data_IF_125604262880
#
_entry.id   IF_125604262880
#
_cell.length_a   1.000
_cell.length_b   1.000
_cell.length_c   1.000
_cell.angle_alpha   90.00
_cell.angle_beta   90.00
_cell.angle_gamma   90.00
#
_symmetry.space_group_name_H-M   'P 1'
#
loop_
_entity.id
_entity.type
_entity.pdbx_description
1 polymer ?
#
# COMPACT_ATOMS: atom_id res chain seq x y z
N UNK A 1 -2.78 15.39 28.99
CA UNK A 1 -2.97 16.29 28.34
C UNK A 1 -1.56 16.48 27.40
N UNK A 2 -0.68 16.65 28.21
CA UNK A 2 0.84 16.93 27.93
C UNK A 2 1.67 15.26 27.27
N UNK A 3 1.51 14.58 27.91
CA UNK A 3 1.88 13.57 27.32
C UNK A 3 1.65 12.40 26.17
N UNK A 4 0.80 12.76 25.68
CA UNK A 4 -0.51 12.72 24.67
C UNK A 4 0.40 13.44 23.63
N UNK A 5 0.26 14.64 23.93
CA UNK A 5 0.83 15.92 23.01
C UNK A 5 2.43 15.48 22.47
N UNK A 6 3.26 14.80 23.46
CA UNK A 6 4.87 14.53 23.16
C UNK A 6 5.13 13.17 22.75
N UNK A 7 4.06 12.18 23.06
CA UNK A 7 4.19 10.67 22.16
C UNK A 7 3.58 10.88 20.34
N UNK A 8 2.41 12.13 20.13
CA UNK A 8 1.96 12.67 18.93
C UNK A 8 3.90 13.34 18.53
N UNK A 9 4.50 14.39 19.34
CA UNK A 9 5.55 14.97 18.70
C UNK A 9 6.26 14.38 18.15
N UNK A 10 6.84 13.09 18.60
CA UNK A 10 7.36 12.44 18.94
C UNK A 10 7.51 11.37 17.81
N UNK A 11 6.21 11.11 17.43
CA UNK A 11 6.03 10.08 16.31
C UNK A 11 6.41 10.57 15.33
N UNK A 12 5.44 12.37 15.38
CA UNK A 12 6.17 13.11 14.32
C UNK A 12 7.45 13.23 13.49
N UNK A 13 8.28 13.40 14.65
CA UNK A 13 9.81 13.77 14.35
C UNK A 13 10.33 12.20 13.84
N UNK A 14 10.27 11.39 14.56
CA UNK A 14 10.64 10.24 13.83
C UNK A 14 10.12 9.82 12.35
N UNK A 15 9.04 10.04 12.06
CA UNK A 15 8.80 10.03 10.80
C UNK A 15 9.11 10.94 9.33
N UNK A 16 9.84 12.29 10.09
CA UNK A 16 10.39 13.07 8.94
C UNK A 16 12.39 12.48 9.49
N UNK A 17 12.50 12.18 10.13
CA UNK A 17 13.62 11.56 10.54
C UNK A 17 13.78 10.70 9.16
N UNK A 18 12.78 9.24 8.96
CA UNK A 18 12.52 8.03 8.15
C UNK A 18 12.83 8.66 7.29
N UNK A 19 12.13 9.63 6.59
CA UNK A 19 11.78 10.18 5.40
C UNK A 19 13.24 10.63 4.71
N UNK A 20 13.63 11.36 5.59
CA UNK A 20 15.09 12.07 5.40
C UNK A 20 16.11 11.06 4.90
N UNK A 21 16.26 9.48 6.05
CA UNK A 21 17.01 8.05 5.91
C UNK A 21 16.31 7.92 4.38
N UNK A 22 15.39 7.49 4.04
CA UNK A 22 14.85 7.09 2.76
C UNK A 22 15.24 8.01 1.57
N UNK A 23 15.31 8.95 1.66
CA UNK A 23 15.48 10.27 0.72
C UNK A 23 17.17 10.22 0.42
N UNK A 24 17.69 10.36 1.49
CA UNK A 24 19.19 10.07 1.27
C UNK A 24 19.63 9.01 0.41
N UNK A 25 19.12 8.09 1.01
CA UNK A 25 19.07 6.08 0.39
C UNK A 25 18.90 6.83 -1.60
N UNK A 26 17.72 7.20 -1.56
CA UNK A 26 17.18 7.46 -3.08
C UNK A 26 18.54 8.09 -3.66
N UNK A 27 18.42 9.62 -2.85
CA UNK A 27 19.84 10.59 -3.49
C UNK A 27 20.71 9.59 -3.96
N UNK A 28 21.58 9.22 -3.30
CA UNK A 28 22.48 8.05 -3.54
C UNK A 28 22.17 7.16 -4.62
N UNK A 29 21.29 6.48 -4.95
CA UNK A 29 20.46 5.32 -5.83
C UNK A 29 20.72 6.12 -7.11
N UNK A 30 20.40 7.23 -7.34
CA UNK A 30 19.56 8.01 -8.46
C UNK A 30 21.18 8.59 -8.84
N UNK A 31 21.98 9.46 -7.82
CA UNK A 31 22.68 10.45 -8.25
C UNK A 31 24.03 9.62 -8.45
N UNK A 32 24.35 8.64 -8.37
CA UNK A 32 25.58 7.99 -8.24
C UNK A 32 25.54 6.78 -8.87
N UNK A 33 24.47 6.31 -8.88
CA UNK A 33 24.31 4.92 -10.14
C UNK A 33 23.25 5.59 -11.04
N UNK A 34 22.56 5.94 -11.34
CA UNK A 34 21.57 5.90 -12.55
C UNK A 34 21.81 7.18 -13.33
N UNK A 35 22.10 8.51 -12.76
CA UNK A 35 22.08 9.64 -13.31
C UNK A 35 23.18 9.80 -14.34
N UNK A 36 24.76 8.77 -13.74
CA UNK A 36 26.11 9.05 -14.47
C UNK A 36 25.97 8.07 -15.76
N UNK A 37 25.14 7.49 -16.33
CA UNK A 37 24.84 6.56 -16.80
C UNK A 37 23.47 6.83 -17.94
N UNK A 38 22.91 7.93 -17.66
CA UNK A 38 21.88 8.23 -18.23
C UNK A 38 20.81 7.09 -17.91
N UNK A 39 20.66 6.46 -17.03
CA UNK A 39 19.57 5.93 -16.86
C UNK A 39 18.25 6.79 -16.59
N UNK A 40 17.02 6.36 -17.69
CA UNK A 40 15.93 7.36 -17.15
C UNK A 40 15.13 6.26 -16.05
N UNK A 41 15.56 7.18 -14.90
CA UNK A 41 14.35 6.59 -14.37
C UNK A 41 12.76 6.91 -14.08
N UNK A 42 12.00 6.06 -13.84
CA UNK A 42 10.64 6.53 -13.64
C UNK A 42 9.90 8.28 -12.95
N UNK A 43 8.85 8.64 -12.91
CA UNK A 43 8.78 10.08 -11.73
C UNK A 43 8.50 10.60 -12.47
N UNK A 44 7.87 11.59 -11.91
CA UNK A 44 7.33 13.38 -12.39
C UNK A 44 8.79 14.11 -13.01
N UNK A 45 10.36 13.83 -12.34
CA UNK A 45 11.21 14.21 -12.60
C UNK A 45 11.79 13.90 -14.14
N UNK A 46 11.57 12.42 -14.82
CA UNK A 46 11.80 11.60 -15.92
C UNK A 46 10.63 12.33 -16.79
N UNK A 47 8.97 12.58 -16.40
CA UNK A 47 7.86 13.39 -17.18
C UNK A 47 8.08 14.26 -18.00
N UNK A 48 9.35 15.41 -16.80
CA UNK A 48 9.42 16.87 -17.04
C UNK A 48 10.48 16.62 -18.15
N UNK A 49 11.52 15.54 -17.89
CA UNK A 49 12.67 15.85 -18.81
C UNK A 49 12.31 15.54 -20.24
N UNK A 50 11.45 14.55 -20.19
CA UNK A 50 10.82 14.25 -21.71
C UNK A 50 9.82 15.53 -22.48
N UNK A 51 9.61 16.10 -21.35
CA UNK A 51 8.67 17.45 -22.00
C UNK A 51 9.38 18.51 -22.41
N UNK A 52 10.50 18.57 -21.75
CA UNK A 52 11.93 19.48 -21.95
C UNK A 52 12.45 19.62 -23.44
N UNK A 53 12.82 17.96 -23.37
CA UNK A 53 12.94 17.62 -24.62
C UNK A 53 12.55 17.35 -25.83
N UNK A 54 11.09 17.68 -25.69
CA UNK A 54 10.18 17.79 -26.72
C UNK A 54 9.69 18.59 -27.20
N UNK A 55 9.28 20.33 -25.92
CA UNK A 55 9.08 21.12 -26.44
C UNK A 55 10.07 22.72 -26.09
N UNK A 56 11.17 22.34 -25.42
CA UNK A 56 11.92 23.06 -24.44
C UNK A 56 11.60 23.77 -23.15
N UNK A 57 10.63 23.58 -23.19
CA UNK A 57 9.82 24.33 -21.82
C UNK A 57 10.33 23.76 -20.59
N UNK A 58 11.38 24.86 -19.99
CA UNK A 58 11.59 24.57 -18.37
C UNK A 58 10.81 23.23 -17.22
N UNK A 59 11.97 21.97 -17.12
CA UNK A 59 11.74 20.99 -16.40
C UNK A 59 11.15 21.91 -15.07
N UNK A 60 11.52 22.68 -14.18
CA UNK A 60 10.89 23.33 -13.20
C UNK A 60 9.73 23.61 -12.89
N UNK A 61 9.28 24.32 -14.17
CA UNK A 61 7.94 24.74 -14.20
C UNK A 61 7.12 23.94 -14.30
N UNK A 62 6.89 22.97 -15.60
CA UNK A 62 6.11 21.40 -15.17
C UNK A 62 6.10 20.86 -13.98
N UNK A 63 7.22 20.70 -13.19
CA UNK A 63 7.27 19.68 -12.01
C UNK A 63 6.53 20.44 -10.92
N UNK A 64 6.73 21.74 -10.81
CA UNK A 64 6.05 22.67 -9.66
C UNK A 64 4.40 22.21 -10.12
N UNK A 65 4.28 22.60 -11.55
CA UNK A 65 2.89 22.84 -11.93
C UNK A 65 2.14 21.72 -11.21
N UNK A 66 2.63 20.23 -11.89
CA UNK A 66 1.95 19.29 -11.55
C UNK A 66 1.93 18.95 -9.99
N UNK A 67 3.17 19.06 -9.80
CA UNK A 67 3.02 18.32 -8.30
C UNK A 67 2.11 19.27 -7.15
N UNK A 68 1.75 20.49 -7.80
CA UNK A 68 0.78 21.49 -7.51
C UNK A 68 -0.82 21.02 -7.39
N UNK A 69 -0.99 20.53 -8.29
CA UNK A 69 -2.12 19.76 -9.12
C UNK A 69 -2.74 18.55 -8.16
N UNK A 70 -1.01 17.70 -8.22
CA UNK A 70 -1.29 15.97 -7.81
C UNK A 70 -2.24 16.55 -5.88
N UNK A 71 -1.04 17.77 -5.22
CA UNK A 71 -1.17 17.78 -3.88
C UNK A 71 -2.45 18.49 -3.74
N UNK A 72 -2.78 18.95 -4.33
CA UNK A 72 -4.71 19.62 -4.19
C UNK A 72 -5.74 18.30 -3.90
N UNK A 73 -5.30 17.80 -5.31
CA UNK A 73 -6.24 16.22 -5.38
C UNK A 73 -5.78 15.51 -4.16
N UNK A 74 -4.42 15.33 -3.71
CA UNK A 74 -3.97 14.19 -2.40
C UNK A 74 -4.43 14.87 -1.17
N UNK A 75 -4.76 16.04 -1.02
CA UNK A 75 -5.14 16.98 0.25
C UNK A 75 -6.49 16.28 0.55
N UNK A 76 -7.72 15.99 -0.58
CA UNK A 76 -8.99 15.59 -0.34
C UNK A 76 -9.15 14.14 -0.41
N UNK A 77 -8.33 13.12 -0.99
CA UNK A 77 -8.08 12.07 -0.65
C UNK A 77 -7.36 11.66 0.37
N UNK A 78 -5.78 11.98 0.11
CA UNK A 78 -4.68 10.84 1.20
C UNK A 78 -5.29 11.82 2.47
N UNK A 79 -5.26 12.83 2.61
CA UNK A 79 -5.48 13.53 3.80
C UNK A 79 -3.97 14.72 4.23
N UNK A 80 -4.57 15.67 4.84
CA UNK A 80 -3.46 16.88 4.99
C UNK A 80 -2.20 16.42 5.84
N UNK A 81 -2.00 15.20 6.81
CA UNK A 81 -0.45 14.93 7.15
C UNK A 81 0.23 14.28 5.98
N UNK A 82 -0.50 13.51 4.96
CA UNK A 82 0.24 12.96 4.32
C UNK A 82 0.82 13.77 3.13
N UNK A 83 0.37 15.42 2.41
CA UNK A 83 0.49 15.84 2.05
C UNK A 83 1.76 17.04 3.09
N UNK A 84 1.59 17.50 4.03
CA UNK A 84 3.00 18.50 4.71
C UNK A 84 4.30 17.15 4.67
N UNK A 85 3.97 15.55 4.66
CA UNK A 85 5.06 14.97 4.29
C UNK A 85 5.92 14.95 3.27
N UNK A 86 5.01 14.73 2.56
CA UNK A 86 4.77 14.80 0.93
C UNK A 86 5.61 16.42 0.32
N UNK A 87 5.20 17.52 0.72
CA UNK A 87 5.94 18.96 0.99
C UNK A 87 7.02 18.56 1.37
N UNK A 88 7.46 18.44 2.19
CA UNK A 88 8.76 18.28 3.17
C UNK A 88 9.70 17.43 2.10
N UNK A 89 9.17 15.90 2.10
CA UNK A 89 10.08 15.18 1.07
C UNK A 89 10.03 15.36 -0.15
N UNK A 90 9.80 16.45 -1.06
CA UNK A 90 9.93 17.03 -2.45
C UNK A 90 11.12 17.85 -2.16
N UNK A 91 11.22 19.14 -1.70
CA UNK A 91 11.94 20.13 -0.90
C UNK A 91 13.42 19.40 -0.21
N UNK A 92 13.37 18.51 0.43
CA UNK A 92 14.29 17.65 0.89
C UNK A 92 15.21 16.93 0.10
N UNK A 93 14.00 16.16 -0.83
CA UNK A 93 14.96 15.79 -1.91
C UNK A 93 15.90 16.30 -3.19
N UNK A 94 15.09 17.42 -3.17
CA UNK A 94 15.73 18.19 -4.26
C UNK A 94 17.11 18.77 -3.95
N UNK A 95 17.31 19.08 -2.58
CA UNK A 95 18.40 19.36 -1.56
C UNK A 95 19.47 18.34 -1.54
N UNK A 96 18.65 17.12 -0.78
CA UNK A 96 19.67 15.98 -0.57
C UNK A 96 20.45 15.47 -2.65
N UNK A 97 19.49 15.75 -3.32
CA UNK A 97 19.96 15.64 -4.69
C UNK A 97 21.46 16.69 -5.45
N UNK A 98 21.16 17.75 -5.12
CA UNK A 98 22.06 18.62 -4.88
C UNK A 98 23.32 18.17 -4.30
N UNK A 99 23.11 18.29 -3.01
CA UNK A 99 24.07 17.71 -2.24
C UNK A 99 25.26 16.98 -2.83
N UNK A 100 24.29 15.07 -3.52
CA UNK A 100 25.11 14.11 -3.70
C UNK A 100 25.68 14.17 -5.26
N UNK A 101 25.44 14.89 -5.83
CA UNK A 101 25.72 15.96 -6.72
C UNK A 101 27.44 16.37 -7.01
N UNK A 102 27.50 17.31 -6.16
CA UNK A 102 28.83 18.24 -5.66
C UNK A 102 29.58 17.10 -4.75
N UNK A 103 28.83 16.47 -3.91
CA UNK A 103 29.89 15.04 -3.48
C UNK A 103 30.62 14.72 -4.52
N UNK A 104 29.90 13.65 -5.43
CA UNK A 104 30.35 13.43 -6.16
C UNK A 104 31.34 14.10 -7.27
N UNK A 105 31.25 15.00 -7.68
CA UNK A 105 31.99 16.31 -8.74
C UNK A 105 32.83 16.48 -7.48
N UNK A 106 33.37 16.80 -6.86
CA UNK A 106 34.04 16.71 -5.70
C UNK A 106 35.00 15.63 -5.23
N UNK A 107 34.87 14.28 -5.31
CA UNK A 107 35.04 13.67 -4.85
C UNK A 107 35.57 12.51 -6.29
N UNK A 108 35.47 13.43 -7.15
CA UNK A 108 35.94 12.45 -8.94
C UNK A 108 37.35 13.32 -9.10
N UNK A 109 37.52 14.77 -8.33
CA UNK A 109 38.80 15.60 -8.47
C UNK A 109 39.54 15.22 -7.51
N UNK A 110 39.31 14.86 -6.40
CA UNK A 110 40.16 14.28 -5.01
C UNK A 110 40.58 12.93 -5.30
N UNK A 111 40.13 12.18 -6.15
CA UNK A 111 40.37 10.91 -6.49
C UNK A 111 39.42 10.48 -7.59
N UNK A 112 40.36 10.59 -7.96
CA UNK A 112 40.07 9.97 -9.91
C UNK A 112 40.18 8.82 -10.03
N UNK A 113 41.29 7.79 -9.37
CA UNK A 113 41.22 6.53 -9.34
C UNK A 113 39.83 5.23 -9.09
N UNK A 114 39.22 6.19 -8.09
CA UNK A 114 37.64 5.83 -8.08
C UNK A 114 36.94 5.64 -8.55
N UNK A 115 36.50 6.54 -9.57
CA UNK A 115 35.70 6.73 -10.52
C UNK A 115 36.36 6.09 -11.96
N UNK A 116 35.35 5.77 -13.01
CA UNK A 116 35.33 5.91 -14.17
C UNK A 116 35.51 6.62 -15.14
N UNK A 117 34.87 7.04 -16.19
CA UNK A 117 34.88 7.91 -16.89
C UNK A 117 33.63 8.99 -16.38
N UNK A 118 33.87 10.30 -16.36
CA UNK A 118 32.76 11.04 -16.73
C UNK A 118 31.91 11.35 -17.77
N UNK A 119 30.46 11.17 -17.45
CA UNK A 119 29.72 11.36 -18.71
C UNK A 119 29.89 12.93 -19.03
N UNK A 120 29.47 13.36 -20.24
CA UNK A 120 29.77 14.58 -20.56
C UNK A 120 28.58 15.31 -20.84
N UNK A 121 27.61 14.06 -20.75
CA UNK A 121 25.84 14.97 -20.63
C UNK A 121 25.07 15.01 -19.07
N UNK A 122 25.78 14.55 -17.96
CA UNK A 122 25.68 14.69 -16.72
C UNK A 122 26.44 15.46 -15.99
N UNK A 123 27.95 15.06 -16.58
CA UNK A 123 29.04 16.19 -15.45
C UNK A 123 29.34 15.19 -14.72
N UNK A 124 28.57 14.06 -14.25
CA UNK A 124 29.21 13.36 -13.31
C UNK A 124 30.22 12.00 -13.55
N UNK A 125 30.46 11.36 -12.77
CA UNK A 125 31.54 10.34 -12.59
C UNK A 125 31.03 9.16 -12.73
N UNK A 126 31.57 8.02 -13.18
CA UNK A 126 31.13 7.09 -13.00
C UNK A 126 31.39 6.03 -12.07
N UNK A 127 30.43 5.29 -11.29
CA UNK A 127 31.18 4.43 -9.81
C UNK A 127 31.54 3.24 -10.42
N UNK A 128 30.90 2.88 -11.14
CA UNK A 128 30.61 1.21 -12.02
C UNK A 128 31.99 1.45 -13.01
N UNK A 129 33.08 1.06 -13.47
CA UNK A 129 34.08 0.65 -14.50
C UNK A 129 32.88 0.23 -15.28
N UNK A 130 32.83 0.67 -16.26
CA UNK A 130 32.29 -0.50 -17.82
C UNK A 130 31.17 -1.55 -17.40
N UNK A 131 30.20 -1.30 -16.69
CA UNK A 131 29.33 -1.94 -16.33
C UNK A 131 27.57 -1.21 -15.82
N UNK A 132 27.07 -1.27 -16.90
CA UNK A 132 26.01 -0.09 -16.32
C UNK A 132 25.08 -0.75 -16.24
N UNK A 133 24.92 -2.60 -16.11
CA UNK A 133 24.19 -3.11 -15.92
C UNK A 133 23.72 -3.56 -13.99
N UNK A 134 25.14 -3.30 -13.74
CA UNK A 134 25.54 -3.25 -12.52
C UNK A 134 25.09 -2.23 -11.70
N UNK A 135 25.42 -1.08 -12.04
CA UNK A 135 24.86 0.33 -11.87
C UNK A 135 23.70 0.19 -11.80
N UNK A 136 23.06 -0.30 -12.85
CA UNK A 136 21.49 -0.24 -13.20
C UNK A 136 20.64 -1.21 -11.43
N UNK A 137 20.88 -2.27 -11.54
CA UNK A 137 20.96 -3.48 -10.35
C UNK A 137 21.01 -2.33 -8.93
N UNK A 138 22.16 -1.63 -8.60
CA UNK A 138 22.45 -0.87 -7.38
C UNK A 138 22.00 -0.15 -6.99
N UNK A 139 22.08 1.04 -7.90
CA UNK A 139 20.97 2.29 -8.18
C UNK A 139 19.20 1.67 -7.86
N UNK A 140 18.66 0.99 -8.49
CA UNK A 140 17.52 0.90 -8.75
C UNK A 140 17.25 -0.32 -7.15
N UNK A 141 17.61 -0.77 -6.45
CA UNK A 141 17.85 -1.32 -5.63
C UNK A 141 17.74 -0.67 -3.92
N UNK A 142 18.81 0.46 -4.34
CA UNK A 142 19.26 1.73 -3.28
C UNK A 142 17.53 2.42 -3.35
N UNK A 143 17.56 2.88 -4.52
CA UNK A 143 16.09 3.63 -4.69
C UNK A 143 14.71 3.07 -4.07
N UNK A 144 14.99 1.86 -4.45
CA UNK A 144 13.54 1.25 -3.99
C UNK A 144 13.33 1.15 -2.47
N UNK A 145 14.29 0.94 -1.85
CA UNK A 145 14.66 0.84 -0.45
C UNK A 145 14.28 2.23 0.01
N UNK A 146 15.08 3.13 -0.59
CA UNK A 146 14.66 4.80 -0.45
C UNK A 146 13.38 5.01 -0.35
N UNK A 147 12.61 4.74 -1.04
CA UNK A 147 11.22 4.93 -1.97
C UNK A 147 10.53 4.16 -0.78
N UNK A 148 10.46 2.90 -0.59
CA UNK A 148 9.74 2.48 0.52
C UNK A 148 9.95 2.59 2.02
N UNK A 149 11.17 3.23 2.10
CA UNK A 149 11.12 3.51 3.78
C UNK A 149 10.15 5.22 3.67
N UNK A 150 10.43 6.03 2.76
CA UNK A 150 9.41 6.72 2.84
C UNK A 150 8.16 6.69 2.90
N UNK A 151 7.78 5.85 2.17
CA UNK A 151 6.24 5.55 2.28
C UNK A 151 6.05 4.61 3.64
N UNK A 152 6.43 4.21 4.19
CA UNK A 152 6.48 3.35 5.49
C UNK A 152 6.26 5.00 6.59
N UNK A 153 6.29 5.71 6.50
CA UNK A 153 6.28 7.10 7.47
C UNK A 153 5.21 8.06 6.58
N UNK A 154 4.49 7.37 5.17
CA UNK A 154 3.35 7.92 4.84
C UNK A 154 3.40 8.97 3.91
N UNK A 155 4.68 9.47 3.75
CA UNK A 155 5.09 10.40 3.00
C UNK A 155 5.46 9.42 1.29
N UNK A 156 5.82 10.55 0.44
CA UNK A 156 6.11 9.91 -1.41
C UNK A 156 7.21 11.54 -1.27
N UNK A 157 7.82 10.83 -2.76
CA UNK A 157 8.85 11.41 -3.36
C UNK A 157 8.30 12.30 -4.08
N UNK A 158 7.21 12.64 -4.15
CA UNK A 158 5.94 13.79 -4.84
C UNK A 158 5.95 12.80 -6.52
N UNK A 159 4.92 13.67 -7.53
CA UNK A 159 5.27 13.17 -8.75
C UNK A 159 4.14 11.83 -8.97
N UNK A 160 4.38 10.66 -9.51
CA UNK A 160 3.75 9.86 -10.13
C UNK A 160 3.60 8.66 -8.91
N UNK A 161 4.57 9.14 -7.82
CA UNK A 161 4.10 8.48 -6.31
C UNK A 161 2.80 9.05 -5.36
N UNK A 162 2.16 10.52 -6.30
CA UNK A 162 1.40 10.66 -5.47
C UNK A 162 -0.01 10.54 -6.41
N UNK A 163 0.05 10.27 -7.48
CA UNK A 163 -0.79 9.43 -8.29
C UNK A 163 -1.13 8.04 -7.98
N UNK A 164 -0.07 7.11 -7.32
CA UNK A 164 0.04 5.38 -7.13
C UNK A 164 -0.27 5.80 -6.00
N UNK A 165 -0.05 6.62 -4.72
CA UNK A 165 -1.27 6.32 -3.37
C UNK A 165 -2.64 6.77 -3.13
N UNK A 166 -2.77 7.78 -4.43
CA UNK A 166 -4.17 7.92 -4.50
C UNK A 166 -4.99 6.43 -5.04
N UNK A 167 -4.09 5.68 -5.81
CA UNK A 167 -5.35 4.74 -6.48
C UNK A 167 -4.63 3.30 -5.59
N UNK A 168 -3.51 3.60 -4.93
CA UNK A 168 -3.97 2.07 -3.62
C UNK A 168 -5.01 2.82 -2.63
N UNK A 169 -5.13 3.75 -2.27
CA UNK A 169 -6.25 4.03 -1.38
C UNK A 169 -7.70 3.53 -1.47
N UNK A 170 -7.96 3.22 -2.47
CA UNK A 170 -9.15 2.55 -2.99
C UNK A 170 -9.18 1.53 -3.77
N UNK A 171 -8.21 1.15 -4.43
CA UNK A 171 -8.12 -0.09 -5.19
C UNK A 171 -6.58 -1.07 -4.17
N UNK A 172 -7.25 -2.71 -4.63
CA UNK A 172 -6.47 -3.35 -3.98
C UNK A 172 -5.29 -4.22 -4.48
N UNK A 173 -4.33 -2.92 -5.33
CA UNK A 173 -2.75 -2.64 -5.93
C UNK A 173 -1.65 -2.70 -5.04
N UNK A 174 -0.82 -3.08 -5.20
CA UNK A 174 0.62 -2.45 -4.55
C UNK A 174 1.14 -0.97 -4.93
N UNK A 175 1.71 -0.41 -4.06
CA UNK A 175 2.54 1.11 -4.59
C UNK A 175 2.62 1.26 -5.51
N UNK A 176 4.24 0.06 -5.95
CA UNK A 176 4.97 -0.55 -6.79
C UNK A 176 4.49 -0.78 -8.09
N UNK A 177 3.31 -1.49 -8.00
CA UNK A 177 1.95 -2.33 -8.96
C UNK A 177 2.18 -0.76 -10.06
N UNK A 178 1.47 0.38 -9.33
CA UNK A 178 0.99 1.55 -9.97
C UNK A 178 1.53 2.20 -9.94
N UNK A 179 2.72 2.40 -9.70
CA UNK A 179 4.40 3.18 -10.16
C UNK A 179 4.74 2.68 -11.18
N UNK A 180 4.77 1.32 -11.29
CA UNK A 180 5.85 0.36 -12.44
C UNK A 180 4.57 1.02 -13.79
N UNK A 181 3.52 0.49 -13.19
CA UNK A 181 2.00 1.26 -14.21
C UNK A 181 2.32 2.86 -14.77
N UNK A 182 2.63 3.60 -14.14
CA UNK A 182 2.99 5.15 -14.54
C UNK A 182 3.87 5.59 -14.85
N UNK A 183 5.35 4.67 -14.75
CA UNK A 183 6.43 4.98 -15.10
C UNK A 183 6.88 4.14 -16.18
N UNK A 184 5.96 3.06 -16.32
CA UNK A 184 6.39 2.52 -18.29
C UNK A 184 5.80 3.39 -18.74
N UNK A 185 4.99 4.51 -19.33
CA UNK A 185 4.66 5.30 -19.80
C UNK A 185 5.88 6.13 -19.91
N UNK A 186 6.22 6.85 -18.99
CA UNK A 186 7.36 8.19 -18.94
C UNK A 186 8.71 7.44 -19.74
N UNK A 187 9.20 6.03 -18.69
CA UNK A 187 10.18 4.91 -19.33
C UNK A 187 9.88 4.96 -21.12
N UNK A 188 8.63 4.39 -21.48
CA UNK A 188 9.24 4.32 -22.87
C UNK A 188 8.49 4.94 -23.75
N UNK A 189 7.86 6.47 -22.95
CA UNK A 189 8.00 7.63 -24.14
C UNK A 189 9.80 8.55 -24.01
N UNK A 190 10.61 7.86 -23.38
CA UNK A 190 12.38 8.45 -23.63
C UNK A 190 12.98 8.12 -25.11
N UNK A 191 11.93 7.02 -25.72
CA UNK A 191 12.17 6.92 -27.04
C UNK A 191 11.99 7.62 -28.03
N UNK A 192 10.84 8.70 -27.79
CA UNK A 192 10.93 9.79 -28.80
C UNK A 192 11.52 10.94 -27.80
N UNK A 193 12.39 11.23 -27.21
CA UNK A 193 13.44 12.18 -27.11
C UNK A 193 14.54 12.37 -28.13
N UNK A 194 15.11 13.20 -28.66
CA UNK A 194 16.24 13.20 -29.11
C UNK A 194 17.62 12.47 -28.87
N UNK A 195 17.34 12.12 -27.65
CA UNK A 195 18.83 11.40 -27.05
C UNK A 195 18.29 10.16 -27.00
N UNK A 196 17.08 9.32 -27.50
CA UNK A 196 16.40 8.13 -27.77
C UNK A 196 17.47 6.90 -27.82
N UNK A 197 17.91 5.89 -27.21
CA UNK A 197 18.44 5.11 -27.07
C UNK A 197 17.97 3.99 -26.40
N UNK A 198 18.20 2.54 -26.97
CA UNK A 198 17.08 1.26 -27.17
C UNK A 198 17.88 0.40 -25.79
N UNK A 199 19.06 0.73 -25.78
CA UNK A 199 19.97 0.14 -24.57
C UNK A 199 19.49 0.49 -23.13
N UNK A 200 19.38 2.31 -23.23
CA UNK A 200 18.99 3.11 -21.97
C UNK A 200 17.72 2.91 -21.90
N UNK A 201 16.94 2.30 -22.77
CA UNK A 201 15.30 2.02 -22.32
C UNK A 201 15.21 0.89 -22.04
N UNK A 202 16.17 -0.49 -21.98
CA UNK A 202 15.68 -1.47 -21.80
C UNK A 202 16.41 -1.60 -20.12
N UNK A 203 17.60 -0.85 -19.79
CA UNK A 203 17.89 -0.44 -18.89
C UNK A 203 16.81 0.02 -17.43
N UNK A 204 16.25 1.68 -18.28
CA UNK A 204 15.10 2.04 -17.28
C UNK A 204 14.11 0.78 -17.28
N UNK A 205 13.75 -0.05 -17.81
CA UNK A 205 12.40 -1.00 -17.76
C UNK A 205 13.43 -2.01 -16.73
N UNK A 206 14.32 -2.37 -16.45
CA UNK A 206 15.24 -3.30 -15.42
C UNK A 206 15.51 -2.41 -14.23
N UNK A 207 15.35 -0.97 -14.13
CA UNK A 207 15.30 -0.18 -13.01
C UNK A 207 13.95 -0.31 -12.84
N UNK A 208 13.00 0.10 -13.02
CA UNK A 208 11.37 -0.05 -12.96
C UNK A 208 11.00 -0.49 -12.63
N UNK A 209 11.60 -2.27 -12.50
CA UNK A 209 11.24 -3.38 -12.25
C UNK A 209 11.87 -3.36 -11.00
N UNK A 210 13.40 -3.21 -10.56
CA UNK A 210 13.53 -3.73 -9.33
C UNK A 210 13.83 -3.28 -8.25
N UNK A 211 13.32 -1.28 -8.75
CA UNK A 211 12.95 -0.31 -7.68
C UNK A 211 11.45 -0.32 -7.26
N UNK A 212 10.48 -1.23 -8.18
CA UNK A 212 9.19 -1.24 -7.82
C UNK A 212 9.17 -2.75 -7.06
N UNK A 213 9.61 -3.69 -7.13
CA UNK A 213 9.93 -4.83 -6.00
C UNK A 213 10.55 -4.70 -5.10
N UNK A 214 11.98 -3.62 -4.96
CA UNK A 214 11.89 -3.49 -3.98
C UNK A 214 11.47 -2.73 -2.60
N UNK A 215 10.57 -1.54 -3.57
CA UNK A 215 9.68 -0.77 -2.71
C UNK A 215 8.77 -1.66 -2.08
N UNK A 216 8.24 -2.37 -2.72
CA UNK A 216 7.20 -3.34 -2.29
C UNK A 216 7.52 -4.44 -0.90
N UNK A 217 9.10 -4.87 -1.19
CA UNK A 217 9.46 -5.37 -0.25
C UNK A 217 9.37 -4.71 0.99
N UNK A 218 10.09 -3.28 1.32
CA UNK A 218 10.23 -2.58 2.22
C UNK A 218 9.10 -2.39 3.15
N UNK A 219 7.68 -1.70 2.00
CA UNK A 219 6.70 -1.60 2.91
C UNK A 219 5.67 -2.51 3.26
N UNK A 220 5.80 -4.01 2.51
CA UNK A 220 5.35 -4.96 3.00
C UNK A 220 5.79 -5.83 4.03
N UNK A 221 7.93 -5.19 4.18
CA UNK A 221 8.15 -6.03 5.19
C UNK A 221 7.70 -5.07 6.70
N UNK A 222 7.56 -3.74 6.41
CA UNK A 222 6.72 -3.12 7.67
C UNK A 222 5.94 -3.12 8.06
N UNK A 223 4.73 -3.74 7.13
CA UNK A 223 3.24 -3.87 7.77
C UNK A 223 2.78 -5.36 7.74
N UNK A 224 4.39 -6.57 7.90
CA UNK A 224 3.77 -7.60 8.69
C UNK A 224 3.11 -8.32 9.74
N UNK A 225 1.82 -9.03 9.57
CA UNK A 225 0.92 -9.59 10.85
C UNK A 225 1.63 -11.01 10.41
N UNK A 226 1.35 -11.55 11.67
CA UNK A 226 1.84 -12.81 12.01
C UNK A 226 0.53 -13.41 12.82
N UNK A 227 0.30 -15.15 12.78
CA UNK A 227 -0.26 -15.77 13.76
C UNK A 227 0.25 -16.72 14.68
N UNK A 228 0.13 -16.35 15.79
CA UNK A 228 1.02 -17.65 16.36
C UNK A 228 -0.51 -18.67 17.20
N UNK A 229 -0.08 -20.22 17.03
CA UNK A 229 -0.94 -20.95 18.00
C UNK A 229 0.01 -21.38 18.76
N UNK A 230 -0.49 -21.19 19.81
CA UNK A 230 0.43 -21.44 21.16
C UNK A 230 -0.12 -22.69 21.96
N UNK A 231 0.38 -23.91 22.36
CA UNK A 231 0.31 -25.15 22.86
C UNK A 231 0.56 -24.91 24.13
N UNK A 232 0.06 -24.54 25.38
CA UNK A 232 0.51 -24.95 27.15
C UNK A 232 -0.41 -25.73 27.43
N UNK A 233 -0.11 -25.80 28.87
CA UNK A 233 -0.79 -26.12 29.89
C UNK A 233 -1.17 -25.15 30.67
N UNK A 234 -0.32 -24.09 31.07
CA UNK A 234 -0.17 -22.75 31.42
C UNK A 234 -1.14 -21.46 30.51
N UNK A 235 -2.02 -22.33 29.73
CA UNK A 235 -2.45 -21.44 28.70
C UNK A 235 -3.23 -19.89 29.55
N UNK A 236 -4.00 -20.43 30.76
CA UNK A 236 -4.63 -18.90 31.16
C UNK A 236 -3.90 -17.80 31.53
N UNK A 237 -2.47 -18.13 32.21
CA UNK A 237 -1.32 -16.95 32.46
C UNK A 237 -1.23 -16.33 31.41
N UNK A 238 -0.91 -17.35 30.17
CA UNK A 238 -0.06 -16.99 28.90
C UNK A 238 -1.08 -15.95 28.22
N UNK A 239 -2.43 -16.29 28.26
CA UNK A 239 -3.67 -15.43 27.46
C UNK A 239 -3.36 -14.11 28.78
N UNK A 240 -3.72 -14.33 29.59
CA UNK A 240 -3.86 -12.55 30.37
C UNK A 240 -2.60 -12.46 30.26
N UNK A 241 -1.20 -12.86 30.23
CA UNK A 241 0.09 -11.85 30.20
C UNK A 241 -0.17 -11.09 28.60
N UNK A 242 -0.37 -11.37 27.60
CA UNK A 242 -0.75 -11.30 26.42
C UNK A 242 -1.98 -10.27 25.79
N UNK A 243 -2.95 -10.36 26.91
CA UNK A 243 -3.94 -9.59 26.99
C UNK A 243 -3.79 -8.30 27.70
N UNK A 244 -2.61 -8.31 28.59
CA UNK A 244 -2.90 -7.39 29.27
C UNK A 244 -1.53 -6.28 28.34
N UNK A 245 -1.10 -6.81 27.22
CA UNK A 245 -0.56 -5.99 26.04
C UNK A 245 -1.24 -5.59 25.22
N UNK A 246 -3.03 -5.28 25.42
CA UNK A 246 -3.85 -4.86 24.67
C UNK A 246 -3.81 -5.71 23.49
N UNK A 247 -3.74 -6.73 23.27
CA UNK A 247 -3.84 -7.70 21.95
C UNK A 247 -4.93 -9.07 22.52
N UNK A 248 -5.77 -8.98 21.26
CA UNK A 248 -6.94 -10.29 21.18
C UNK A 248 -6.31 -11.52 21.30
N UNK A 249 -6.83 -12.07 22.90
CA UNK A 249 -6.38 -14.07 22.02
C UNK A 249 -7.80 -14.60 22.36
N UNK A 250 -7.71 -15.62 20.98
CA UNK A 250 -8.62 -16.45 21.33
C UNK A 250 -8.19 -18.02 21.30
N UNK A 251 -9.20 -18.48 22.30
CA UNK A 251 -9.27 -19.71 22.50
C UNK A 251 -9.73 -20.99 21.99
N UNK A 252 -9.02 -21.50 21.25
CA UNK A 252 -9.47 -22.99 20.78
C UNK A 252 -9.61 -23.87 21.80
N UNK A 253 -11.26 -24.24 21.77
CA UNK A 253 -10.84 -26.03 22.44
C UNK A 253 -10.16 -27.57 21.66
N UNK A 254 -9.83 -28.04 21.76
CA UNK A 254 -9.09 -29.46 20.80
C UNK A 254 -8.58 -30.29 22.30
N UNK A 255 -8.45 -31.60 21.05
CA UNK A 255 -7.78 -33.07 21.42
C UNK A 255 -6.38 -33.57 21.14
N UNK A 256 -5.76 -33.95 21.67
CA UNK A 256 -4.72 -34.38 20.94
C UNK A 256 -4.67 -35.84 20.66
N UNK A 257 -4.38 -36.11 19.67
CA UNK A 257 -4.74 -37.45 19.04
C UNK A 257 -4.04 -38.61 19.46
N UNK A 258 -2.94 -38.35 19.64
CA UNK A 258 -1.77 -39.64 20.36
C UNK A 258 -2.13 -39.49 21.94
N UNK A 259 -2.52 -38.39 22.69
CA UNK A 259 -2.74 -38.24 24.28
C UNK A 259 -4.17 -38.63 24.53
N UNK A 260 -5.03 -38.05 23.74
CA UNK A 260 -6.78 -38.74 23.67
C UNK A 260 -7.12 -37.29 24.86
N UNK A 261 -6.31 -36.33 25.26
CA UNK A 261 -6.38 -35.24 26.33
C UNK A 261 -7.18 -34.37 25.38
N UNK A 262 -8.38 -33.57 26.23
CA UNK A 262 -8.34 -31.94 26.12
C UNK A 262 -7.28 -30.87 26.15
N UNK A 263 -7.69 -30.11 25.03
CA UNK A 263 -5.84 -29.26 25.43
C UNK A 263 -6.67 -28.15 24.46
N UNK A 264 -6.32 -26.96 25.08
CA UNK A 264 -6.71 -25.52 25.08
C UNK A 264 -5.77 -24.64 23.90
N UNK A 265 -5.47 -24.16 22.88
CA UNK A 265 -4.94 -23.81 22.09
C UNK A 265 -5.19 -22.22 22.10
N UNK A 266 -4.19 -20.89 22.24
CA UNK A 266 -4.06 -19.93 21.94
C UNK A 266 -3.71 -18.88 20.96
N UNK A 267 -5.07 -18.90 20.18
CA UNK A 267 -4.55 -18.23 18.82
C UNK A 267 -4.63 -16.75 18.69
N UNK A 268 -3.43 -16.55 18.62
CA UNK A 268 -2.92 -15.03 18.77
C UNK A 268 -3.01 -13.99 17.40
N UNK A 269 -3.08 -13.26 16.93
CA UNK A 269 -3.07 -11.81 15.39
C UNK A 269 -1.77 -11.02 16.22
N UNK A 270 -0.48 -10.90 15.47
CA UNK A 270 -0.22 -9.78 16.01
C UNK A 270 0.65 -9.33 14.72
N UNK A 271 1.64 -8.30 14.82
CA UNK A 271 2.37 -7.41 14.14
C UNK A 271 3.88 -7.89 14.63
N UNK A 272 4.45 -8.40 13.29
CA UNK A 272 6.25 -9.37 13.45
C UNK A 272 6.14 -8.51 14.28
N UNK A 273 6.65 -7.69 14.30
CA UNK A 273 7.66 -6.77 15.39
C UNK A 273 7.46 -6.91 16.97
N UNK A 274 6.14 -7.60 17.05
CA UNK A 274 5.84 -7.68 18.60
C UNK A 274 6.05 -9.17 19.12
N UNK A 275 6.54 -9.90 17.97
CA UNK A 275 6.61 -11.18 17.68
C UNK A 275 8.08 -11.50 19.00
N UNK A 276 8.81 -11.11 19.18
CA UNK A 276 10.23 -11.26 20.17
C UNK A 276 9.14 -11.05 21.51
N UNK A 277 8.32 -10.24 21.64
CA UNK A 277 7.93 -9.44 23.34
C UNK A 277 6.61 -10.73 23.22
N UNK A 278 5.98 -11.31 22.15
CA UNK A 278 5.33 -12.59 22.79
C UNK A 278 5.89 -13.94 23.05
N UNK A 279 6.82 -14.06 22.45
CA UNK A 279 8.36 -15.25 22.97
C UNK A 279 8.45 -15.08 24.16
N UNK A 280 9.06 -14.27 24.84
CA UNK A 280 9.85 -13.61 26.07
C UNK A 280 8.41 -13.50 27.29
N UNK A 281 7.23 -13.19 26.50
CA UNK A 281 6.15 -13.89 27.56
C UNK A 281 6.03 -15.50 27.53
N UNK A 282 5.64 -15.79 26.35
CA UNK A 282 5.50 -17.49 26.85
C UNK A 282 6.41 -18.04 27.37
N UNK A 283 7.46 -17.99 27.22
CA UNK A 283 9.22 -18.55 27.52
C UNK A 283 9.01 -18.05 28.97
N UNK A 284 9.17 -16.89 29.68
CA UNK A 284 8.91 -16.83 30.83
C UNK A 284 8.14 -17.40 32.08
N UNK A 285 6.70 -17.81 31.15
CA UNK A 285 5.88 -18.52 31.99
C UNK A 285 5.70 -20.15 31.93
N UNK A 286 5.86 -20.74 30.42
CA UNK A 286 6.40 -21.45 30.48
C UNK A 286 7.21 -22.34 29.27
N UNK A 287 8.61 -22.45 29.44
CA UNK A 287 9.68 -22.84 28.97
C UNK A 287 9.50 -24.41 27.82
N UNK A 288 8.50 -24.69 28.66
CA UNK A 288 8.03 -26.36 27.60
C UNK A 288 6.90 -25.46 26.82
N UNK A 289 6.29 -24.58 26.57
CA UNK A 289 5.57 -24.62 25.58
C UNK A 289 5.13 -24.78 24.27
N UNK A 290 4.96 -25.46 23.62
CA UNK A 290 4.92 -25.65 21.81
C UNK A 290 4.34 -24.31 21.17
N UNK A 291 4.81 -23.66 20.53
CA UNK A 291 4.63 -22.65 19.92
C UNK A 291 4.77 -22.76 17.94
N UNK A 292 3.59 -22.40 17.08
CA UNK A 292 4.05 -22.43 15.96
C UNK A 292 3.65 -21.07 15.40
N UNK A 293 4.40 -20.78 14.33
CA UNK A 293 4.42 -19.08 14.09
C UNK A 293 4.29 -18.70 12.82
N UNK A 294 3.30 -18.56 11.75
CA UNK A 294 2.77 -18.80 10.89
C UNK A 294 2.79 -16.81 9.92
N UNK A 295 3.18 -16.60 9.09
CA UNK A 295 2.79 -15.56 8.41
C UNK A 295 2.21 -15.04 7.52
N UNK A 296 0.67 -14.34 8.05
CA UNK A 296 -0.25 -13.82 7.24
C UNK A 296 -0.16 -12.67 6.60
N UNK A 297 -1.20 -13.53 5.43
CA UNK A 297 -1.04 -12.28 3.83
C UNK A 297 -1.87 -11.07 4.48
N UNK A 298 -2.71 -11.14 5.27
CA UNK A 298 -3.32 -9.74 5.62
C UNK A 298 -4.13 -10.01 7.18
N UNK A 299 -4.44 -9.39 8.08
CA UNK A 299 -5.69 -9.50 8.78
C UNK A 299 -6.34 -8.12 9.15
N UNK A 300 -7.30 -8.07 9.04
CA UNK A 300 -8.62 -7.21 8.87
C UNK A 300 -9.20 -6.65 9.79
N UNK A 301 -9.41 -5.41 10.26
CA UNK A 301 -10.48 -5.24 11.40
C UNK A 301 -9.41 -5.25 12.84
N UNK A 302 -10.43 -4.62 13.72
CA UNK A 302 -9.60 -4.67 14.89
C UNK A 302 -8.44 -4.68 15.82
N UNK A 303 -7.50 -3.03 15.15
CA UNK A 303 -6.63 -2.61 15.29
C UNK A 303 -5.65 -3.36 13.79
N UNK A 304 -6.12 -3.86 12.64
CA UNK A 304 -5.40 -4.03 11.76
C UNK A 304 -6.02 -3.03 10.49
N UNK A 305 -5.25 -3.86 9.23
CA UNK A 305 -6.31 -2.68 7.96
C UNK A 305 -7.41 -2.78 8.16
N UNK A 306 -8.05 -2.21 7.18
CA UNK A 306 -9.36 -2.07 6.88
C UNK A 306 -9.56 -2.31 5.47
N UNK A 307 -11.18 -3.65 5.99
CA UNK A 307 -11.48 -4.24 4.68
C UNK A 307 -11.57 -3.42 3.39
N UNK A 308 -11.48 -3.06 1.92
CA UNK A 308 -11.56 -1.50 1.56
C UNK A 308 -12.05 -2.80 -0.20
N UNK A 309 -12.80 -3.66 -0.24
CA UNK A 309 -14.22 -4.46 -0.64
C UNK A 309 -15.61 -3.53 -0.10
N UNK A 310 -16.11 -2.81 -0.99
CA UNK A 310 -17.67 -2.54 -0.85
C UNK A 310 -18.41 -3.65 -0.70
N UNK A 311 -19.15 -3.84 0.36
CA UNK A 311 -20.10 -5.09 0.16
C UNK A 311 -21.04 -4.86 -1.18
N UNK A 312 -21.01 -5.50 -2.07
CA UNK A 312 -22.95 -5.24 -2.79
C UNK A 312 -24.01 -4.94 -1.87
N UNK A 313 -24.62 -4.15 -2.02
CA UNK A 313 -25.86 -4.01 -1.08
C UNK A 313 -26.96 -4.64 -1.76
N UNK A 314 -27.82 -5.41 -0.61
CA UNK A 314 -28.62 -6.65 -1.09
C UNK A 314 -29.95 -5.70 -1.16
N UNK A 315 -30.02 -4.70 -2.25
CA UNK A 315 -31.27 -4.17 -1.98
C UNK A 315 -31.89 -4.69 -3.90
N UNK A 316 -31.14 -5.12 -4.48
CA UNK A 316 -31.66 -5.26 -5.69
C UNK A 316 -32.35 -6.92 -5.61
N UNK A 317 -31.98 -7.99 -4.85
CA UNK A 317 -32.73 -9.05 -4.74
C UNK A 317 -33.96 -9.28 -3.86
N UNK A 318 -34.03 -7.80 -2.89
CA UNK A 318 -35.34 -7.98 -1.99
C UNK A 318 -36.39 -6.99 -2.67
N UNK A 319 -36.13 -6.43 -3.41
CA UNK A 319 -37.51 -5.04 -4.18
C UNK A 319 -37.71 -6.29 -5.35
N UNK A 320 -36.68 -7.14 -6.37
CA UNK A 320 -37.52 -8.07 -7.38
C UNK A 320 -38.17 -8.80 -6.08
N UNK A 321 -38.14 -9.52 -5.26
CA UNK A 321 -38.83 -10.78 -4.28
C UNK A 321 -40.13 -9.77 -4.48
N UNK A 322 -39.92 -8.92 -3.36
CA UNK A 322 -41.34 -8.17 -2.99
C UNK A 322 -42.07 -7.56 -3.48
N UNK A 323 -41.79 -7.10 -5.13
CA UNK A 323 -42.70 -6.81 -6.26
C UNK A 323 -42.76 -7.76 -6.85
N UNK A 324 -42.10 -9.02 -7.27
CA UNK A 324 -43.10 -10.74 -7.44
C UNK A 324 -44.16 -10.95 -6.61
N UNK A 325 -43.58 -10.50 -5.26
CA UNK A 325 -45.10 -11.57 -4.76
C UNK A 325 -46.11 -9.84 -4.47
N UNK A 326 -45.85 -8.82 -4.31
CA UNK A 326 -46.97 -8.04 -4.74
C UNK A 326 -47.66 -7.91 -6.14
N UNK A 327 -46.82 -8.63 -7.53
CA UNK A 327 -48.01 -8.75 -8.46
C UNK A 327 -48.65 -10.50 -8.42
N UNK A 328 -47.79 -11.12 -7.87
CA UNK A 328 -49.20 -12.33 -7.28
C UNK A 328 -50.12 -12.60 -6.53
N UNK A 329 -49.71 -11.67 -5.36
CA UNK A 329 -50.89 -11.04 -4.84
C UNK A 329 -52.44 -10.11 -5.24
N UNK A 330 -51.71 -9.33 -6.56
CA UNK A 330 -52.81 -8.78 -7.22
C UNK A 330 -53.38 -9.67 -8.18
N UNK A 331 -52.57 -10.78 -8.40
CA UNK A 331 -53.36 -11.38 -9.87
C UNK A 331 -54.35 -12.49 -8.85
N UNK A 332 -53.87 -13.33 -7.75
CA UNK A 332 -55.13 -13.96 -7.13
C UNK A 332 -55.99 -12.65 -6.93
N UNK A 333 -55.82 -11.48 -6.16
CA UNK A 333 -57.61 -11.17 -5.80
C UNK A 333 -58.21 -10.31 -7.00
N UNK A 334 -57.20 -10.17 -8.66
CA UNK A 334 -57.89 -10.51 -9.70
C UNK A 334 -59.05 -11.50 -10.22
N UNK A 335 -58.38 -12.61 -9.86
CA UNK A 335 -58.63 -13.96 -10.42
C UNK A 335 -60.08 -13.77 -9.26
N UNK A 336 -60.15 -13.68 -7.97
CA UNK A 336 -60.89 -14.13 -6.71
C UNK A 336 -62.24 -12.87 -7.23
N UNK A 337 -61.93 -11.71 -7.67
CA UNK A 337 -62.97 -10.77 -7.92
C UNK A 337 -63.68 -11.28 -9.24
N UNK A 338 -63.02 -11.71 -10.14
CA UNK A 338 -63.49 -12.09 -10.91
C UNK A 338 -64.98 -13.95 -11.29
N UNK A 339 -64.00 -14.52 -10.49
CA UNK A 339 -64.79 -15.30 -10.01
C UNK A 339 -66.35 -14.42 -9.06
N UNK A 340 -66.46 -13.70 -8.31
CA UNK A 340 -67.47 -13.58 -7.67
C UNK A 340 -68.33 -12.63 -8.56
N UNK A 341 -67.80 -11.95 -9.49
CA UNK A 341 -68.62 -10.67 -10.31
C UNK A 341 -68.79 -12.17 -11.98
N UNK A 342 -69.20 -13.66 -11.95
CA UNK A 342 -69.57 -13.71 -12.83
C UNK A 342 -70.98 -14.94 -12.41
N UNK A 343 -71.02 -14.74 -10.98
CA UNK A 343 -72.18 -15.68 -10.25
C UNK A 343 -73.74 -14.65 -10.95
N UNK A 344 -74.65 -15.51 -11.83
CA UNK A 344 -75.82 -14.71 -12.21
C UNK A 344 -76.88 -14.74 -11.13
N UNK A 345 -78.05 -14.36 -11.03
CA UNK A 345 -78.73 -14.39 -9.88
C UNK A 345 -80.12 -14.86 -10.69
N UNK A 346 -80.27 -15.94 -10.56
CA UNK A 346 -81.85 -16.54 -10.75
C UNK A 346 -82.61 -17.59 -9.86
N UNK A 347 -83.71 -16.59 -9.30
CA UNK A 347 -84.88 -17.83 -8.82
C UNK A 347 -84.94 -17.40 -7.39
N UNK A 348 -85.67 -16.66 -6.68
CA UNK A 348 -86.89 -16.43 -5.17
C UNK A 348 -87.48 -16.99 -5.71
N UNK A 349 -88.59 -18.27 -5.40
CA UNK A 349 -89.57 -18.68 -5.02
C UNK A 349 -89.95 -18.65 -3.48
N UNK A 350 -91.02 -18.48 -3.20
CA UNK A 350 -91.72 -18.04 -2.21
C UNK A 350 -92.39 -19.22 -1.07
N UNK A 351 -91.91 -19.75 0.30
CA UNK A 351 -93.50 -19.44 1.11
C UNK A 351 -92.96 -19.72 2.50
N UNK A 352 -93.41 -18.28 3.35
CA UNK A 352 -94.04 -18.63 4.54
C UNK A 352 -93.60 -19.25 5.75
N UNK A 353 -93.30 -18.44 6.81
CA UNK A 353 -93.59 -18.69 8.32
C UNK A 353 -94.88 -19.47 8.67
N UNK A 354 -94.07 -20.29 9.84
CA UNK A 354 -94.22 -19.75 10.91
C UNK A 354 -93.77 -20.23 12.68
N UNK A 355 -93.48 -19.63 13.19
CA UNK A 355 -93.61 -19.46 14.53
C UNK A 355 -93.62 -20.45 15.17
N UNK A 356 -92.58 -21.13 16.85
CA UNK A 356 -92.39 -20.84 17.62
C UNK A 356 -90.84 -21.11 18.21
#
# INVERSE_FOLDING_TARGET
>A
MATIFRNSLMQDVRDYVIITIGLLLYSIGFSCFQLPYEITSGGLAGAGAVIFYATGFPVQYTFFLVNIILLIIAVRVLGWRFCIKTIYAVFMLTFLLGMAQEVMRTLAVEHPDWFGAVNPNSGLPQVVKNNIFLSCILGAAIDGIGIGIVFLSNGSTGGTDIIASIINKYKDVTLGQMMMLCDLIIVTSSIFTPSGNIDKLLYGYCTLIITNLTLDYVVESGRQSVQFFIFSKKFDEIAAAISATHRGVTVLHGQGWYTQEERKVLVVLAKKRESTNIFRIIQGIDPAAFVSQSKVIGVFGEGFDRIKVKAKQKTDANAANNANLAKAGNAANALNANSAANASPAQAVATESPKA
#
